data_IF_967409872332
#
_entry.id   IF_967409872332
#
_cell.length_a   1.000
_cell.length_b   1.000
_cell.length_c   1.000
_cell.angle_alpha   90.00
_cell.angle_beta   90.00
_cell.angle_gamma   90.00
#
_symmetry.space_group_name_H-M   'P 1'
#
loop_
_entity.id
_entity.type
_entity.pdbx_description
1 polymer ?
#
# COMPACT_ATOMS: atom_id res chain seq x y z
N UNK A 1 16.58 -14.23 8.15
CA UNK A 1 16.30 -12.83 8.93
C UNK A 1 14.70 -12.33 8.68
N UNK A 2 13.65 -12.73 9.26
CA UNK A 2 11.77 -12.84 9.18
C UNK A 2 12.03 -10.98 8.76
N UNK A 3 11.59 -10.80 7.59
CA UNK A 3 10.94 -9.19 7.30
C UNK A 3 9.93 -9.38 7.63
N UNK A 4 9.76 -8.73 8.83
CA UNK A 4 8.00 -8.70 9.34
C UNK A 4 7.24 -7.80 7.88
N UNK A 5 6.43 -8.31 7.23
CA UNK A 5 5.58 -7.57 6.32
C UNK A 5 4.86 -6.82 7.38
N UNK A 6 4.66 -5.68 7.05
CA UNK A 6 3.85 -4.38 7.38
C UNK A 6 2.47 -4.75 6.53
N UNK A 7 1.97 -4.69 7.43
CA UNK A 7 -0.21 -5.33 7.00
C UNK A 7 -0.37 -3.64 6.41
N UNK A 8 -0.30 -3.78 4.88
CA UNK A 8 -1.00 -2.18 4.18
C UNK A 8 -2.35 -2.35 4.36
N UNK A 9 -3.31 -3.64 4.90
CA UNK A 9 -4.92 -3.33 4.55
C UNK A 9 -5.49 -2.83 6.31
N UNK A 10 -3.93 -2.35 7.20
CA UNK A 10 -4.71 -1.93 8.49
C UNK A 10 -3.93 -0.15 8.32
N UNK A 11 -3.55 0.16 6.86
CA UNK A 11 -3.23 1.50 7.15
C UNK A 11 -4.65 2.60 5.91
N UNK A 12 -4.51 3.46 6.89
CA UNK A 12 -5.53 4.54 6.24
C UNK A 12 -4.99 4.64 4.94
N UNK A 13 -5.83 5.53 3.62
CA UNK A 13 -5.36 6.16 2.68
C UNK A 13 -4.08 7.07 3.03
N UNK A 14 -3.93 8.12 3.63
CA UNK A 14 -3.03 8.90 4.08
C UNK A 14 -1.48 8.12 4.37
N UNK A 15 -1.99 7.41 5.34
CA UNK A 15 -0.77 6.39 5.83
C UNK A 15 0.01 5.42 4.48
N UNK A 16 -0.96 5.32 3.43
CA UNK A 16 -0.14 4.16 2.27
C UNK A 16 0.43 5.60 1.83
N UNK A 17 -0.30 6.68 1.64
CA UNK A 17 0.45 7.81 0.53
C UNK A 17 2.00 7.97 1.12
N UNK A 18 1.84 8.35 2.41
CA UNK A 18 3.51 8.43 2.94
C UNK A 18 3.92 7.24 3.14
N UNK A 19 3.79 6.21 3.42
CA UNK A 19 4.45 4.44 2.94
C UNK A 19 5.43 4.63 1.95
N UNK A 20 4.32 5.11 0.77
CA UNK A 20 5.03 5.20 -0.82
C UNK A 20 5.93 6.50 -1.04
N UNK A 21 5.47 7.24 -0.05
CA UNK A 21 6.50 8.65 -0.51
C UNK A 21 8.34 7.88 0.41
N UNK A 22 7.78 7.87 1.97
CA UNK A 22 9.25 7.26 3.03
C UNK A 22 9.68 6.18 1.93
N UNK A 23 9.14 5.18 1.03
CA UNK A 23 9.86 4.03 0.22
C UNK A 23 10.91 5.00 -1.17
N UNK A 24 10.79 6.39 -0.98
CA UNK A 24 11.35 7.10 -2.23
C UNK A 24 10.24 7.15 -3.87
N UNK A 25 9.43 6.65 -3.55
CA UNK A 25 8.03 6.66 -4.14
C UNK A 25 6.93 7.53 -4.59
N UNK A 26 6.27 7.78 -5.53
CA UNK A 26 5.29 8.92 -5.27
C UNK A 26 4.23 8.42 -4.67
N UNK A 27 3.66 9.52 -3.86
CA UNK A 27 2.39 9.37 -3.06
C UNK A 27 0.82 9.26 -4.10
N UNK A 28 0.61 9.38 -5.54
CA UNK A 28 -0.13 9.01 -5.91
C UNK A 28 -0.05 7.07 -6.16
N UNK A 29 0.71 6.30 -5.37
CA UNK A 29 1.27 5.34 -5.74
C UNK A 29 0.16 4.51 -5.01
N UNK A 30 -0.11 5.21 -3.47
CA UNK A 30 -0.77 5.10 -2.53
C UNK A 30 -2.35 5.33 -2.14
N UNK A 31 -2.79 5.58 -3.60
CA UNK A 31 -3.81 5.73 -3.80
C UNK A 31 -4.19 5.30 -5.03
N UNK A 32 -3.19 4.41 -5.85
CA UNK A 32 -3.79 3.08 -6.47
C UNK A 32 -3.72 1.91 -6.05
N UNK A 33 -2.83 1.70 -5.13
CA UNK A 33 -2.73 0.33 -3.95
C UNK A 33 -4.09 1.01 -3.26
N UNK A 34 -4.45 1.73 -2.60
CA UNK A 34 -5.91 1.85 -2.32
C UNK A 34 -7.26 1.52 -3.02
N UNK A 35 -7.62 1.85 -4.16
CA UNK A 35 -7.98 1.85 -5.22
C UNK A 35 -8.04 -0.05 -4.97
N UNK A 36 -7.33 -0.28 -5.21
CA UNK A 36 -6.89 -1.84 -6.08
C UNK A 36 -7.54 -2.58 -4.62
N UNK A 37 -6.96 -2.50 -2.83
CA UNK A 37 -7.36 -3.19 -1.95
C UNK A 37 -9.02 -2.84 -1.56
N UNK A 38 -9.53 -1.84 -1.88
CA UNK A 38 -10.83 -1.44 -1.31
C UNK A 38 -11.73 -1.17 -2.38
N UNK A 39 -11.32 -1.09 -3.48
CA UNK A 39 -12.28 -0.70 -4.58
C UNK A 39 -12.87 -1.92 -5.55
N UNK A 40 -11.19 -2.73 -5.64
CA UNK A 40 -11.35 -3.25 -6.35
C UNK A 40 -11.11 -5.16 -5.54
N UNK A 41 -11.38 -5.09 -4.40
CA UNK A 41 -10.54 -6.15 -3.46
C UNK A 41 -9.88 -7.19 -3.81
N UNK A 42 -8.82 -6.51 -4.33
CA UNK A 42 -7.22 -7.28 -4.28
C UNK A 42 -6.95 -8.06 -2.93
N UNK A 43 -6.98 -9.19 -3.54
CA UNK A 43 -6.13 -9.96 -2.38
C UNK A 43 -4.95 -10.10 -2.53
N UNK A 44 -4.40 -10.02 -3.49
CA UNK A 44 -3.01 -10.28 -4.08
C UNK A 44 -2.49 -9.27 -5.23
N UNK A 45 -0.92 -8.78 -4.77
CA UNK A 45 -0.52 -7.99 -5.98
C UNK A 45 0.66 -9.14 -6.90
N UNK A 46 0.61 -9.98 -7.88
CA UNK A 46 1.54 -10.57 -8.60
C UNK A 46 2.63 -9.74 -9.10
N UNK A 47 3.84 -10.28 -9.06
CA UNK A 47 4.86 -9.35 -9.07
C UNK A 47 5.15 -9.58 -10.56
#
# INVERSE_FOLDING_TARGET
MSTTKKDIRALTKEQLRDFFVDQGDKAFRGNQVYEWLWQKSAHSFEL
#
